data_IF_677085260937
#
_entry.id   IF_677085260937
#
_cell.length_a   1.000
_cell.length_b   1.000
_cell.length_c   1.000
_cell.angle_alpha   90.00
_cell.angle_beta   90.00
_cell.angle_gamma   90.00
#
_symmetry.space_group_name_H-M   'P 1'
#
loop_
_entity.id
_entity.type
_entity.pdbx_description
1 polymer ?
#
# COMPACT_ATOMS: atom_id res chain seq x y z
N UNK A 1 -7.82 -4.33 -34.58
CA UNK A 1 -7.45 -3.36 -33.66
C UNK A 1 -6.24 -3.53 -32.90
N UNK A 2 -5.15 -3.89 -33.08
CA UNK A 2 -4.09 -3.87 -32.60
C UNK A 2 -3.58 -3.53 -31.17
N UNK A 3 -3.67 -3.79 -30.05
CA UNK A 3 -3.53 -3.27 -28.79
C UNK A 3 -2.23 -3.64 -28.19
N UNK A 4 -1.32 -2.44 -28.92
CA UNK A 4 0.41 -2.78 -28.12
C UNK A 4 -0.11 -2.56 -26.55
N UNK A 5 0.60 -3.92 -25.93
CA UNK A 5 1.06 -3.81 -24.44
C UNK A 5 2.29 -3.14 -23.95
N UNK A 6 2.28 -1.80 -24.42
CA UNK A 6 3.76 -1.03 -23.68
C UNK A 6 4.17 -0.49 -22.53
N UNK A 7 2.63 -0.81 -21.68
CA UNK A 7 2.43 -0.05 -20.47
C UNK A 7 2.37 -0.77 -19.53
N UNK A 8 1.91 -2.06 -19.72
CA UNK A 8 2.09 -2.74 -18.34
C UNK A 8 2.99 -2.41 -17.18
N UNK A 9 4.29 -1.90 -17.35
CA UNK A 9 4.81 -1.91 -15.98
C UNK A 9 4.07 -0.96 -15.27
N UNK A 10 3.63 0.61 -16.01
CA UNK A 10 3.03 1.26 -15.18
C UNK A 10 2.02 0.52 -14.39
N UNK A 11 1.08 -0.02 -15.33
CA UNK A 11 -0.18 -0.12 -14.62
C UNK A 11 0.08 -1.52 -13.55
N UNK A 12 1.21 -2.46 -13.42
CA UNK A 12 1.75 -3.43 -12.60
C UNK A 12 2.36 -2.21 -11.24
N UNK A 13 2.64 -1.56 -11.80
CA UNK A 13 3.37 -0.32 -10.61
C UNK A 13 2.43 0.31 -9.45
N UNK A 14 1.48 0.93 -10.17
CA UNK A 14 0.07 1.50 -9.59
C UNK A 14 -0.56 0.77 -8.92
N UNK A 15 -1.16 -0.57 -9.41
CA UNK A 15 -1.93 -1.63 -8.32
C UNK A 15 -0.53 -1.59 -7.40
N UNK A 16 0.37 -2.10 -7.49
CA UNK A 16 1.72 -2.34 -6.36
C UNK A 16 1.59 -1.76 -5.45
N UNK A 17 1.64 -0.54 -5.83
CA UNK A 17 1.67 0.88 -4.64
C UNK A 17 0.53 1.05 -4.42
N UNK A 18 -0.50 1.26 -5.05
CA UNK A 18 -1.93 1.14 -3.97
C UNK A 18 -2.04 0.12 -3.04
N UNK A 19 -1.64 -1.23 -3.92
CA UNK A 19 -2.02 -2.28 -2.32
C UNK A 19 -1.25 -2.02 -1.22
N UNK A 20 -0.03 -1.86 -1.76
CA UNK A 20 1.12 -1.48 -0.75
C UNK A 20 0.55 -0.86 0.34
N UNK A 21 0.00 0.79 -0.22
CA UNK A 21 -0.07 1.55 0.51
C UNK A 21 -1.42 1.23 1.65
N UNK A 22 -2.54 0.32 1.31
CA UNK A 22 -3.17 -0.31 1.55
C UNK A 22 -3.19 -1.03 2.91
N UNK A 23 -2.01 -1.98 2.60
CA UNK A 23 -1.61 -2.80 3.67
C UNK A 23 -0.98 -1.50 4.80
N UNK A 24 -0.23 -0.58 4.58
CA UNK A 24 0.64 0.28 5.05
C UNK A 24 -0.64 1.19 6.32
N UNK A 25 -2.12 1.36 5.38
CA UNK A 25 -3.25 2.30 6.58
C UNK A 25 -3.59 1.00 7.28
N UNK A 26 -3.98 -0.06 7.38
CA UNK A 26 -4.43 -1.43 7.69
C UNK A 26 -3.35 -1.09 9.40
N UNK A 27 -2.12 -1.25 8.51
CA UNK A 27 -0.81 -1.68 9.81
C UNK A 27 -0.91 -0.59 10.93
N UNK A 28 -1.00 0.47 10.44
CA UNK A 28 -0.97 1.56 11.11
C UNK A 28 -2.48 2.08 12.22
N UNK A 29 -3.77 1.57 11.79
CA UNK A 29 -4.70 1.36 12.47
C UNK A 29 -4.52 0.26 13.13
N UNK A 30 -3.96 -1.06 12.88
CA UNK A 30 -3.71 -2.18 14.12
C UNK A 30 -2.65 -1.85 14.92
N UNK A 31 -1.44 -1.01 14.59
CA UNK A 31 -0.66 -0.75 15.52
C UNK A 31 -1.48 -0.08 16.68
N UNK A 32 -2.18 0.81 16.07
CA UNK A 32 -2.88 2.12 17.19
C UNK A 32 -4.22 0.76 18.27
N UNK A 33 -5.10 -0.04 17.55
CA UNK A 33 -5.42 -0.83 18.63
C UNK A 33 -5.03 -1.86 19.13
N UNK A 34 -3.81 -2.23 18.75
CA UNK A 34 -3.38 -3.70 19.32
C UNK A 34 -2.09 -3.11 20.53
N UNK A 35 -1.81 -1.76 20.19
CA UNK A 35 -0.51 -0.95 20.97
C UNK A 35 -0.93 0.14 21.94
N UNK A 36 -2.45 0.99 21.33
CA UNK A 36 -2.89 1.87 22.27
C UNK A 36 -1.90 3.35 21.62
N UNK A 37 -0.83 2.94 20.30
CA UNK A 37 0.33 4.02 20.44
C UNK A 37 -0.31 3.82 18.31
N UNK A 38 -0.12 5.28 17.99
CA UNK A 38 0.06 5.53 16.78
C UNK A 38 1.28 5.14 15.71
N UNK A 39 2.29 4.97 16.24
CA UNK A 39 3.45 4.57 15.80
C UNK A 39 4.48 4.07 16.94
N UNK A 40 4.12 2.36 17.15
CA UNK A 40 4.72 2.16 18.19
C UNK A 40 6.28 2.06 18.36
N UNK A 41 7.34 2.94 19.41
CA UNK A 41 8.65 3.49 19.70
C UNK A 41 8.66 4.18 19.22
N UNK A 42 8.28 5.59 17.99
CA UNK A 42 8.97 6.61 17.68
C UNK A 42 8.41 7.87 18.98
N UNK A 43 7.22 8.04 19.64
CA UNK A 43 6.94 8.45 21.16
C UNK A 43 6.77 7.68 22.25
#
# INVERSE_FOLDING_TARGET
MTHNHNNDKWHIAEELNGRLAMIGVVAAIGTYFFTGQIIPGIL
#
